data_IF_702623445928
#
_entry.id   IF_702623445928
#
_cell.length_a   1.000
_cell.length_b   1.000
_cell.length_c   1.000
_cell.angle_alpha   90.00
_cell.angle_beta   90.00
_cell.angle_gamma   90.00
#
_symmetry.space_group_name_H-M   'P 1'
#
loop_
_entity.id
_entity.type
_entity.pdbx_description
1 polymer ?
#
# COMPACT_ATOMS: atom_id res chain seq x y z
N UNK A 1 15.83 0.34 -15.72
CA UNK A 1 15.67 -0.61 -14.84
C UNK A 1 16.38 -1.91 -15.46
N UNK A 2 17.52 -2.27 -14.55
CA UNK A 2 17.94 -3.64 -14.66
C UNK A 2 16.91 -4.76 -14.87
N UNK A 3 16.87 -5.51 -15.55
CA UNK A 3 15.79 -6.67 -15.52
C UNK A 3 16.71 -8.07 -15.01
N UNK A 4 16.21 -8.65 -14.13
CA UNK A 4 16.72 -9.80 -13.52
C UNK A 4 17.17 -11.05 -14.48
N UNK A 5 18.18 -11.16 -14.82
CA UNK A 5 18.88 -12.27 -15.74
C UNK A 5 18.59 -13.38 -15.46
N UNK A 6 18.81 -14.25 -14.39
CA UNK A 6 19.14 -15.90 -13.61
C UNK A 6 17.63 -15.98 -12.72
N UNK A 7 17.29 -16.66 -12.74
CA UNK A 7 16.26 -17.29 -11.50
C UNK A 7 17.35 -18.34 -10.79
N UNK A 8 16.78 -18.38 -9.58
CA UNK A 8 17.71 -19.73 -8.16
C UNK A 8 17.64 -20.98 -9.13
N UNK A 9 16.93 -21.32 -10.02
CA UNK A 9 16.70 -22.42 -10.74
C UNK A 9 17.92 -22.80 -11.69
N UNK A 10 17.86 -21.09 -12.90
CA UNK A 10 18.50 -21.07 -13.71
C UNK A 10 20.49 -21.27 -12.89
N UNK A 11 20.40 -20.89 -11.74
CA UNK A 11 21.70 -21.08 -11.15
C UNK A 11 22.05 -22.19 -10.63
N UNK A 12 20.97 -22.99 -10.21
CA UNK A 12 21.41 -24.73 -9.51
C UNK A 12 21.51 -25.10 -10.90
N UNK A 13 21.06 -24.99 -12.32
CA UNK A 13 21.08 -26.02 -13.29
C UNK A 13 22.14 -25.43 -13.92
N UNK A 14 23.09 -24.59 -13.69
CA UNK A 14 24.32 -23.84 -14.85
C UNK A 14 25.08 -24.86 -14.41
N UNK A 15 26.06 -25.69 -15.84
CA UNK A 15 27.16 -25.91 -15.73
C UNK A 15 28.16 -25.27 -16.10
N UNK A 16 29.06 -25.34 -15.18
CA UNK A 16 30.09 -24.43 -16.00
C UNK A 16 31.74 -25.53 -16.04
N UNK A 17 32.41 -24.97 -17.54
CA UNK A 17 33.71 -25.35 -18.13
C UNK A 17 34.72 -25.78 -17.20
N UNK A 18 35.63 -26.63 -17.06
CA UNK A 18 36.51 -26.97 -16.47
C UNK A 18 37.73 -26.64 -17.18
N UNK A 19 38.55 -25.93 -16.61
CA UNK A 19 40.28 -25.35 -16.63
C UNK A 19 41.17 -25.67 -15.96
N UNK A 20 42.45 -25.74 -16.43
CA UNK A 20 43.70 -26.70 -16.09
C UNK A 20 43.95 -25.88 -14.39
N UNK A 21 43.77 -24.22 -14.07
CA UNK A 21 43.73 -23.59 -13.06
C UNK A 21 42.18 -22.64 -13.02
N UNK A 22 41.36 -23.15 -13.02
CA UNK A 22 40.03 -22.93 -12.20
C UNK A 22 39.92 -23.24 -10.91
N UNK A 23 38.51 -22.86 -10.61
CA UNK A 23 37.80 -22.76 -9.36
C UNK A 23 37.81 -24.19 -8.82
N UNK A 24 37.60 -24.53 -7.07
CA UNK A 24 36.96 -25.65 -7.03
C UNK A 24 35.40 -26.06 -7.17
N UNK A 25 35.37 -27.15 -7.83
CA UNK A 25 34.18 -27.48 -8.08
C UNK A 25 32.97 -27.40 -6.52
N UNK A 26 33.68 -27.54 -5.81
CA UNK A 26 32.92 -27.85 -4.56
C UNK A 26 32.70 -26.70 -3.60
N UNK A 27 34.04 -25.84 -3.76
CA UNK A 27 33.54 -24.22 -3.25
C UNK A 27 32.73 -23.31 -4.15
N UNK A 28 32.62 -23.53 -5.02
CA UNK A 28 32.38 -22.87 -6.49
C UNK A 28 30.12 -23.76 -6.21
N UNK A 29 30.34 -24.26 -5.84
CA UNK A 29 28.97 -25.17 -5.35
C UNK A 29 28.91 -25.02 -4.13
N UNK A 30 29.22 -24.82 -3.13
CA UNK A 30 28.96 -24.29 -1.38
C UNK A 30 28.69 -22.83 -1.44
N UNK A 31 29.17 -22.03 -2.15
CA UNK A 31 29.21 -20.31 -2.69
C UNK A 31 27.51 -20.05 -3.21
N UNK A 32 27.46 -21.10 -4.30
CA UNK A 32 25.84 -21.13 -5.21
C UNK A 32 24.87 -21.24 -4.64
N UNK A 33 25.10 -22.32 -3.97
CA UNK A 33 23.98 -22.73 -2.55
C UNK A 33 23.45 -21.85 -1.77
N UNK A 34 24.32 -21.11 -1.06
CA UNK A 34 24.38 -19.04 -0.82
C UNK A 34 23.38 -18.36 -1.58
N UNK A 35 23.90 -18.00 -2.75
CA UNK A 35 23.47 -17.43 -3.84
C UNK A 35 21.86 -18.07 -4.51
N UNK A 36 21.51 -18.88 -4.37
CA UNK A 36 20.38 -19.88 -4.84
C UNK A 36 19.30 -19.42 -3.37
N UNK A 37 19.96 -19.47 -2.23
CA UNK A 37 19.11 -19.22 -1.06
C UNK A 37 18.44 -17.41 -1.22
N UNK A 38 19.51 -16.89 -1.54
CA UNK A 38 19.49 -15.61 -1.41
C UNK A 38 18.64 -14.82 -2.66
N UNK A 39 18.44 -15.46 -3.81
CA UNK A 39 17.40 -15.45 -4.90
C UNK A 39 16.30 -15.93 -4.33
N UNK A 40 16.42 -17.18 -4.21
CA UNK A 40 14.86 -17.32 -3.66
C UNK A 40 14.10 -16.65 -2.52
N UNK A 41 14.75 -16.10 -1.46
CA UNK A 41 15.02 -14.83 -0.51
C UNK A 41 14.40 -13.64 -1.15
N UNK A 42 14.65 -13.15 -2.02
CA UNK A 42 14.66 -12.25 -2.90
C UNK A 42 13.11 -12.17 -3.67
N UNK A 43 13.20 -13.43 -4.43
CA UNK A 43 11.92 -13.22 -5.12
C UNK A 43 10.49 -13.45 -4.00
N UNK A 44 10.83 -13.65 -3.22
CA UNK A 44 9.91 -14.11 -2.03
C UNK A 44 9.40 -12.81 -1.69
N UNK A 45 10.20 -11.80 -1.11
CA UNK A 45 9.99 -10.70 -0.72
C UNK A 45 9.55 -9.79 -1.69
N UNK A 46 10.27 -9.49 -3.12
CA UNK A 46 9.61 -8.79 -4.16
C UNK A 46 8.11 -9.36 -4.57
N UNK A 47 7.52 -10.67 -4.27
CA UNK A 47 6.23 -11.18 -4.17
C UNK A 47 5.57 -10.19 -3.43
N UNK A 48 6.13 -10.70 -2.27
CA UNK A 48 5.35 -9.91 -0.62
C UNK A 48 4.81 -8.55 -0.92
N UNK A 49 6.07 -7.59 -1.02
CA UNK A 49 5.92 -6.35 -1.23
C UNK A 49 4.88 -6.12 -2.37
N UNK A 50 4.86 -6.67 -3.45
CA UNK A 50 4.13 -6.22 -4.74
C UNK A 50 2.40 -6.83 -3.81
N UNK A 51 2.46 -7.56 -3.89
CA UNK A 51 1.14 -8.25 -3.19
C UNK A 51 0.51 -7.17 -2.22
N UNK A 52 1.41 -6.69 -1.11
CA UNK A 52 0.90 -5.66 -0.20
C UNK A 52 0.88 -4.29 -0.98
N UNK A 53 1.73 -4.11 -1.64
CA UNK A 53 1.62 -2.50 -2.98
C UNK A 53 -0.13 -2.79 -3.76
N UNK A 54 -0.73 -3.88 -4.05
CA UNK A 54 -1.51 -4.18 -4.97
C UNK A 54 -3.09 -4.27 -4.01
N UNK A 55 -2.68 -4.63 -3.15
CA UNK A 55 -3.73 -4.46 -1.93
C UNK A 55 -3.87 -2.95 -1.18
N UNK A 56 -2.84 -2.44 -0.99
CA UNK A 56 -2.72 -0.96 -0.74
C UNK A 56 -3.90 -0.17 -1.29
N UNK A 57 -3.26 -0.40 -2.85
CA UNK A 57 -4.13 0.77 -3.93
C UNK A 57 -5.52 -0.11 -3.66
N UNK A 58 -5.91 -1.17 -3.64
CA UNK A 58 -7.09 -1.55 -3.64
C UNK A 58 -7.88 -1.31 -2.44
N UNK A 59 -7.48 -0.85 -1.40
CA UNK A 59 -7.75 -0.43 -0.28
C UNK A 59 -8.29 1.42 -0.31
N UNK A 60 -7.44 2.25 -1.28
CA UNK A 60 -6.65 3.48 -1.32
C UNK A 60 -8.02 3.56 -2.63
N UNK A 61 -8.44 2.73 -3.51
CA UNK A 61 -9.85 2.90 -4.44
C UNK A 61 -10.50 2.94 -4.03
N UNK A 62 -10.91 2.35 -3.03
CA UNK A 62 -12.45 1.60 -2.61
C UNK A 62 -12.64 2.56 -1.35
N UNK A 63 -11.76 3.21 -0.83
CA UNK A 63 -11.98 4.48 0.61
C UNK A 63 -12.65 5.72 -0.88
N UNK A 64 -13.78 6.15 -0.80
CA UNK A 64 -14.28 7.30 -1.49
C UNK A 64 -13.57 8.54 -1.37
N UNK A 65 -13.24 9.17 -2.34
CA UNK A 65 -12.70 10.32 -2.49
C UNK A 65 -12.92 11.20 -1.36
N UNK A 66 -13.05 12.04 -0.44
CA UNK A 66 -13.38 12.88 -0.07
C UNK A 66 -12.94 13.99 -1.26
N UNK A 67 -14.07 14.19 -1.64
CA UNK A 67 -13.88 15.02 -3.13
C UNK A 67 -13.07 16.78 -2.15
N UNK A 68 -12.19 16.70 -2.60
CA UNK A 68 -11.69 18.48 -2.35
C UNK A 68 -12.49 19.35 -2.58
N UNK A 69 -12.96 20.13 -1.25
CA UNK A 69 -14.48 21.26 -1.51
C UNK A 69 -13.77 22.09 -2.50
N UNK A 70 -14.16 22.19 -3.39
CA UNK A 70 -14.44 23.12 -5.01
C UNK A 70 -15.67 23.78 -4.19
N UNK A 71 -16.03 24.70 -3.56
CA UNK A 71 -16.74 25.89 -3.54
C UNK A 71 -17.79 25.43 -4.43
N UNK A 72 -19.17 25.87 -4.34
CA UNK A 72 -20.30 26.46 -4.60
C UNK A 72 -20.82 25.64 -5.69
N UNK A 73 -22.11 25.06 -5.37
CA UNK A 73 -23.56 25.16 -6.06
C UNK A 73 -24.60 24.30 -5.53
N UNK A 74 -25.65 25.49 -4.79
CA UNK A 74 -26.53 24.98 -4.21
C UNK A 74 -27.52 23.77 -5.23
N UNK A 75 -28.01 22.67 -4.73
CA UNK A 75 -29.06 21.72 -5.45
C UNK A 75 -29.75 20.84 -4.50
N UNK A 76 -31.21 20.95 -4.62
CA UNK A 76 -32.25 20.81 -3.30
C UNK A 76 -32.39 19.38 -3.45
N UNK A 77 -32.24 18.23 -3.60
CA UNK A 77 -33.36 17.05 -3.20
C UNK A 77 -32.83 15.72 -3.70
N UNK A 78 -32.32 15.13 -3.10
CA UNK A 78 -32.52 13.55 -2.72
C UNK A 78 -32.84 13.08 -1.09
N UNK A 79 -33.78 12.35 -1.05
CA UNK A 79 -33.90 11.45 0.15
C UNK A 79 -33.78 10.20 -0.68
N UNK A 80 -32.52 10.00 0.13
CA UNK A 80 -31.96 8.26 0.10
C UNK A 80 -30.64 8.30 1.00
N UNK A 81 -30.88 7.44 1.72
CA UNK A 81 -30.13 6.61 2.77
C UNK A 81 -29.25 7.16 2.88
N UNK A 82 -29.61 8.87 4.33
CA UNK A 82 -28.55 9.19 5.20
C UNK A 82 -27.51 8.25 5.98
N UNK A 83 -26.39 7.94 5.43
CA UNK A 83 -25.79 6.65 6.15
C UNK A 83 -25.13 7.58 7.28
N UNK A 84 -24.48 7.13 8.40
CA UNK A 84 -24.46 6.90 9.57
C UNK A 84 -23.26 8.18 9.77
N UNK A 85 -22.11 8.60 8.87
CA UNK A 85 -21.67 9.80 8.69
C UNK A 85 -22.44 10.88 8.47
N UNK A 86 -23.38 11.08 7.87
CA UNK A 86 -24.45 12.30 7.56
C UNK A 86 -24.93 12.73 8.62
N UNK A 87 -25.24 11.47 9.54
CA UNK A 87 -26.33 11.32 10.47
C UNK A 87 -25.31 12.16 11.83
N UNK A 88 -23.89 12.04 12.25
CA UNK A 88 -23.05 12.84 12.61
C UNK A 88 -22.53 13.54 12.25
N UNK A 89 -22.47 14.67 10.79
CA UNK A 89 -21.70 15.78 10.21
C UNK A 89 -22.81 16.53 10.32
N UNK A 90 -24.46 16.31 10.18
CA UNK A 90 -25.72 17.41 10.53
C UNK A 90 -26.07 17.20 12.55
N UNK A 91 -25.22 16.50 13.27
CA UNK A 91 -25.74 16.45 14.63
C UNK A 91 -24.54 17.39 14.69
N UNK A 92 -23.03 17.66 14.60
CA UNK A 92 -21.82 18.32 14.46
C UNK A 92 -22.47 19.77 14.32
N UNK A 93 -22.63 19.71 13.14
CA UNK A 93 -23.48 21.26 13.01
C UNK A 93 -24.49 22.09 13.64
N UNK A 94 -25.41 21.15 13.69
CA UNK A 94 -26.89 21.31 14.95
C UNK A 94 -25.82 21.75 16.03
N UNK A 95 -25.03 21.10 16.81
CA UNK A 95 -24.22 21.15 17.87
C UNK A 95 -23.30 22.85 17.89
N UNK A 96 -23.38 22.84 16.89
CA UNK A 96 -22.44 24.39 16.05
C UNK A 96 -23.43 25.43 16.47
N UNK A 97 -24.40 25.62 15.65
CA UNK A 97 -25.39 26.22 15.55
C UNK A 97 -26.22 26.29 16.58
N UNK A 98 -26.56 25.47 17.46
CA UNK A 98 -27.40 25.36 18.83
C UNK A 98 -26.75 26.22 20.41
N UNK A 99 -25.54 25.41 20.17
CA UNK A 99 -24.36 25.73 21.23
C UNK A 99 -23.38 26.98 20.71
N UNK A 100 -23.20 27.29 20.11
CA UNK A 100 -21.98 28.17 19.31
C UNK A 100 -22.52 29.59 19.67
N UNK A 101 -24.29 29.47 19.87
CA UNK A 101 -24.10 30.79 20.37
C UNK A 101 -24.91 30.96 21.80
N UNK A 102 -24.53 29.81 22.48
CA UNK A 102 -25.01 29.70 23.91
C UNK A 102 -23.41 29.50 24.39
N UNK A 103 -22.23 29.39 24.02
CA UNK A 103 -20.83 29.44 24.69
C UNK A 103 -21.08 31.11 24.34
N UNK A 104 -20.97 31.78 23.53
CA UNK A 104 -20.88 33.55 23.37
C UNK A 104 -21.96 34.16 24.51
N UNK A 105 -22.72 33.42 24.56
CA UNK A 105 -23.89 34.53 25.56
C UNK A 105 -23.45 33.88 26.91
N UNK A 106 -22.56 32.81 27.49
CA UNK A 106 -22.70 32.19 28.79
C UNK A 106 -21.14 32.64 29.06
N UNK A 107 -20.32 33.05 28.46
CA UNK A 107 -19.01 33.62 28.23
C UNK A 107 -18.92 35.29 28.73
N UNK A 108 -20.14 35.68 28.87
CA UNK A 108 -20.50 37.17 29.19
C UNK A 108 -21.13 37.81 30.93
N UNK A 109 -21.07 36.93 31.49
CA UNK A 109 -20.76 37.28 32.79
C UNK A 109 -19.87 36.49 33.89
#
# INVERSE_FOLDING_TARGET
>A
MASIIFTAKDIFEQDFGREVRGYSKAEVDEFLDDVIKDYETYAALVKSLRLEIAELKEELSKRPQATSVTTESVDLGSTTSMTNFDILKRLNRLEKEVFGKQIVENSDF
#
